data_IF_278076370514
#
_entry.id   IF_278076370514
#
_cell.length_a   1.000
_cell.length_b   1.000
_cell.length_c   1.000
_cell.angle_alpha   90.00
_cell.angle_beta   90.00
_cell.angle_gamma   90.00
#
_symmetry.space_group_name_H-M   'P 1'
#
loop_
_entity.id
_entity.type
_entity.pdbx_description
1 polymer ?
#
# COMPACT_ATOMS: atom_id res chain seq x y z
N UNK A 1 2.49 -14.87 -6.97
CA UNK A 1 1.25 -14.58 -6.58
C UNK A 1 1.36 -13.29 -5.38
N UNK A 2 0.58 -13.26 -4.72
CA UNK A 2 0.35 -12.55 -3.28
C UNK A 2 -0.38 -13.32 -2.80
N UNK A 3 0.67 -13.11 -1.22
CA UNK A 3 0.57 -13.81 0.03
C UNK A 3 -0.21 -13.26 1.15
N UNK A 4 0.46 -11.85 1.14
CA UNK A 4 -0.17 -10.96 2.25
C UNK A 4 0.24 -9.42 2.03
N UNK A 5 -0.86 -8.59 1.86
CA UNK A 5 -0.80 -7.11 2.00
C UNK A 5 -0.95 -6.37 2.99
N UNK A 6 -0.13 -5.68 3.42
CA UNK A 6 -0.10 -4.80 4.69
C UNK A 6 -0.11 -3.08 4.13
N UNK A 7 -0.63 -2.77 4.95
CA UNK A 7 -0.80 -1.08 4.60
C UNK A 7 -0.75 0.07 6.12
N UNK A 8 0.45 0.85 5.75
CA UNK A 8 0.55 1.31 7.38
C UNK A 8 0.74 2.90 7.32
N UNK A 9 0.26 3.85 8.17
CA UNK A 9 0.08 5.06 8.21
C UNK A 9 1.76 5.11 9.02
N UNK A 10 2.67 6.00 7.85
CA UNK A 10 3.68 6.21 8.07
C UNK A 10 4.34 7.60 8.43
N UNK A 11 3.13 8.49 8.38
CA UNK A 11 3.37 9.70 8.95
C UNK A 11 3.49 9.84 10.40
N UNK A 12 2.39 8.95 11.11
CA UNK A 12 2.67 8.50 12.56
C UNK A 12 4.06 8.23 12.84
N UNK A 13 4.34 8.24 13.93
CA UNK A 13 5.82 7.76 14.45
C UNK A 13 5.53 7.42 15.95
N UNK A 14 5.69 5.86 16.03
CA UNK A 14 5.88 4.80 15.33
C UNK A 14 5.17 4.37 14.37
N UNK A 15 4.86 4.16 13.11
CA UNK A 15 4.26 4.07 11.99
C UNK A 15 3.61 2.61 12.54
N UNK A 16 1.44 2.79 12.11
CA UNK A 16 0.28 2.42 12.28
C UNK A 16 0.23 1.65 11.19
N UNK A 17 -0.16 0.40 11.85
CA UNK A 17 -0.83 -0.39 10.80
C UNK A 17 -1.99 -0.22 10.59
N UNK A 18 -2.70 0.30 9.73
CA UNK A 18 -4.28 0.77 9.46
C UNK A 18 -5.36 0.03 8.64
N UNK A 19 -4.42 -1.21 7.49
CA UNK A 19 -4.98 -2.95 7.09
C UNK A 19 -4.14 -3.44 6.57
N UNK A 20 -4.30 -4.95 7.08
CA UNK A 20 -4.27 -6.04 6.39
C UNK A 20 -4.60 -7.11 5.88
N UNK A 21 -4.48 -7.82 4.73
CA UNK A 21 -4.85 -9.12 4.87
C UNK A 21 -3.65 -10.02 4.72
N UNK A 22 -4.11 -11.59 5.38
CA UNK A 22 -3.05 -12.69 5.02
C UNK A 22 -3.75 -13.64 4.33
N UNK A 23 -3.02 -13.93 3.24
CA UNK A 23 -4.48 -15.49 2.62
C UNK A 23 -3.36 -16.87 3.36
N UNK A 24 -3.94 -17.59 4.25
CA UNK A 24 -3.58 -18.84 4.66
C UNK A 24 -3.08 -19.91 3.46
N UNK A 25 -2.22 -20.64 3.79
CA UNK A 25 -1.79 -22.30 3.29
C UNK A 25 -1.22 -21.91 1.62
N UNK A 26 -1.80 -22.24 0.65
CA UNK A 26 -1.62 -22.61 -0.82
C UNK A 26 -2.53 -21.25 -0.92
N UNK A 27 -3.62 -20.43 -0.62
CA UNK A 27 -4.21 -19.96 -1.31
C UNK A 27 -3.18 -18.44 -1.86
N UNK A 28 -3.62 -17.92 -2.75
CA UNK A 28 -2.92 -16.81 -3.48
C UNK A 28 -3.89 -15.89 -4.42
N UNK A 29 -3.72 -14.79 -4.66
CA UNK A 29 -3.90 -13.44 -5.67
C UNK A 29 -3.07 -13.56 -6.55
N UNK A 30 -3.66 -13.52 -7.89
CA UNK A 30 -2.83 -12.40 -9.12
C UNK A 30 -1.63 -11.21 -8.75
N UNK A 31 -0.79 -11.14 -8.98
CA UNK A 31 0.15 -10.04 -8.64
C UNK A 31 0.84 -9.40 -9.69
N UNK A 32 0.07 -8.70 -10.21
CA UNK A 32 0.62 -8.18 -11.95
C UNK A 32 -0.06 -6.73 -11.37
N UNK A 33 0.52 -5.78 -12.84
CA UNK A 33 0.59 -4.58 -13.05
C UNK A 33 -1.04 -4.43 -13.37
N UNK A 34 -1.52 -5.24 -13.68
CA UNK A 34 -3.08 -4.95 -14.49
C UNK A 34 -4.01 -5.15 -12.93
N UNK A 35 -3.35 -6.16 -11.87
CA UNK A 35 -4.22 -6.71 -10.62
C UNK A 35 -4.60 -5.18 -9.86
N UNK A 36 -5.86 -4.78 -9.53
CA UNK A 36 -6.13 -3.64 -8.53
C UNK A 36 -7.09 -4.64 -7.04
N UNK A 37 -6.15 -3.91 -6.17
CA UNK A 37 -7.20 -4.56 -4.68
C UNK A 37 -7.82 -3.64 -4.23
N UNK A 38 -9.02 -3.56 -3.78
CA UNK A 38 -9.57 -2.57 -3.23
C UNK A 38 -9.71 -2.59 -1.67
N UNK A 39 -8.86 -1.24 -0.54
CA UNK A 39 -8.78 -0.86 0.30
C UNK A 39 -9.99 -1.26 1.06
N UNK A 40 -9.63 -2.16 2.00
CA UNK A 40 -10.47 -2.82 3.22
C UNK A 40 -11.19 -3.45 2.48
N UNK A 41 -11.35 -3.77 1.07
CA UNK A 41 -11.68 -5.64 0.68
C UNK A 41 -11.30 -6.81 0.90
N UNK A 42 -11.98 -7.31 2.17
CA UNK A 42 -11.25 -8.68 2.44
C UNK A 42 -11.64 -9.73 1.26
N UNK A 43 -10.30 -10.46 0.75
CA UNK A 43 -10.43 -11.36 -0.53
C UNK A 43 -10.98 -12.75 0.34
N UNK A 44 -11.81 -13.67 -0.46
CA UNK A 44 -12.72 -15.22 0.45
C UNK A 44 -11.25 -15.57 0.66
N UNK A 45 -11.57 -16.71 1.95
CA UNK A 45 -10.63 -16.99 2.43
C UNK A 45 -9.07 -16.51 3.01
N UNK A 46 -9.37 -14.62 3.07
CA UNK A 46 -8.09 -14.36 4.13
C UNK A 46 -8.52 -14.02 5.40
N UNK A 47 -7.58 -14.14 6.30
CA UNK A 47 -7.13 -13.67 7.55
C UNK A 47 -7.17 -11.70 7.36
N UNK A 48 -8.10 -11.16 8.36
CA UNK A 48 -7.49 -9.39 8.14
C UNK A 48 -8.02 -8.81 9.27
N UNK A 49 -7.28 -7.59 9.19
CA UNK A 49 -7.46 -6.58 10.25
C UNK A 49 -8.95 -5.87 9.46
N UNK A 50 -9.66 -5.18 10.41
CA UNK A 50 -10.31 -4.21 10.16
C UNK A 50 -9.73 -2.87 9.15
N UNK A 51 -10.22 -2.82 8.31
CA UNK A 51 -9.35 -1.24 7.34
C UNK A 51 -10.26 -0.12 8.08
N UNK A 52 -8.63 1.49 9.07
CA UNK A 52 -9.32 1.99 9.52
C UNK A 52 -9.18 3.30 8.45
N UNK A 53 -10.83 4.28 8.44
CA UNK A 53 -10.50 5.52 7.57
C UNK A 53 -9.30 5.89 7.23
N UNK A 54 -8.48 5.88 5.58
CA UNK A 54 -7.06 6.50 5.51
C UNK A 54 -7.69 8.26 5.30
N UNK A 55 -7.03 9.05 6.17
CA UNK A 55 -6.66 10.20 6.51
C UNK A 55 -5.86 11.41 5.16
N UNK A 56 -6.65 12.52 4.72
CA UNK A 56 -6.07 13.43 3.86
C UNK A 56 -4.62 13.79 4.76
N UNK A 57 -3.79 14.48 3.96
CA UNK A 57 -2.24 14.82 4.38
C UNK A 57 -1.29 13.62 4.75
N UNK A 58 -1.92 12.47 4.87
CA UNK A 58 -1.00 11.54 5.03
C UNK A 58 -0.64 10.91 4.33
N UNK A 59 0.63 10.12 4.74
CA UNK A 59 1.42 9.04 3.65
C UNK A 59 1.30 7.63 4.42
N UNK A 60 1.27 7.07 3.54
CA UNK A 60 0.85 5.45 3.60
C UNK A 60 2.08 4.60 2.53
N UNK A 61 2.56 3.83 3.73
CA UNK A 61 3.42 2.39 3.01
C UNK A 61 2.35 1.18 2.83
N UNK A 62 2.66 0.79 1.51
CA UNK A 62 1.87 -0.79 1.25
C UNK A 62 3.20 -1.73 0.95
N UNK A 63 2.95 -2.73 1.97
CA UNK A 63 3.98 -4.10 1.36
C UNK A 63 3.28 -5.13 1.38
N UNK A 64 3.20 -5.66 -0.03
CA UNK A 64 2.96 -6.59 -0.15
C UNK A 64 3.93 -7.67 -0.39
N UNK A 65 3.53 -9.53 0.51
CA UNK A 65 4.25 -10.00 0.62
C UNK A 65 4.24 -11.25 -0.30
N UNK A 66 5.24 -11.54 -1.92
CA UNK A 66 5.00 -12.17 -3.01
C UNK A 66 5.61 -13.72 -2.23
N UNK A 67 4.43 -14.60 -3.10
CA UNK A 67 5.24 -16.18 -2.94
C UNK A 67 5.33 -16.07 -4.73
N UNK A 68 6.57 -16.19 -5.32
CA UNK A 68 6.77 -16.49 -6.27
C UNK A 68 6.63 -18.19 -6.73
N UNK A 69 6.21 -18.38 -7.98
CA UNK A 69 5.91 -20.07 -8.40
C UNK A 69 7.47 -20.56 -8.54
N UNK A 70 8.40 -19.41 -9.13
CA UNK A 70 10.17 -19.56 -9.64
C UNK A 70 10.12 -20.45 -8.13
N UNK A 71 11.48 -21.77 -7.74
CA UNK A 71 11.98 -20.91 -6.69
C UNK A 71 13.29 -20.58 -6.39
N UNK A 72 13.64 -20.34 -7.52
CA UNK A 72 14.96 -19.39 -7.60
C UNK A 72 15.11 -18.08 -7.84
N UNK A 73 13.60 -17.32 -7.60
CA UNK A 73 13.34 -16.31 -7.04
C UNK A 73 13.28 -15.86 -5.58
N UNK A 74 13.83 -14.89 -5.44
CA UNK A 74 14.25 -14.71 -3.54
C UNK A 74 13.39 -13.53 -3.67
N UNK A 75 12.58 -12.72 -4.32
CA UNK A 75 12.12 -11.84 -4.35
C UNK A 75 10.42 -11.75 -3.91
N UNK A 76 10.30 -11.75 -2.41
CA UNK A 76 9.63 -11.94 -1.48
C UNK A 76 8.67 -10.91 -1.14
N UNK A 77 9.41 -9.82 -1.40
CA UNK A 77 8.75 -8.20 -0.68
C UNK A 77 8.56 -7.08 -1.67
N UNK A 78 7.43 -6.05 -2.10
CA UNK A 78 7.55 -5.50 -3.26
C UNK A 78 6.90 -4.23 -1.67
N UNK A 79 7.47 -2.87 -2.04
CA UNK A 79 6.91 -2.06 -1.30
C UNK A 79 7.13 -0.80 -2.17
N UNK A 80 5.44 0.17 -2.16
CA UNK A 80 4.80 1.37 -2.38
C UNK A 80 4.43 2.05 -1.26
N UNK A 81 4.37 3.56 -1.51
CA UNK A 81 4.08 4.47 -0.84
C UNK A 81 3.24 5.78 -1.42
N UNK A 82 1.78 5.42 -0.67
CA UNK A 82 1.17 6.85 -1.46
C UNK A 82 0.62 7.99 -0.74
N UNK A 83 0.26 9.02 -1.42
CA UNK A 83 -0.56 9.86 -0.24
C UNK A 83 -1.45 10.13 -0.70
N UNK A 84 -2.37 10.36 0.15
CA UNK A 84 -3.57 11.20 0.40
C UNK A 84 -3.34 13.07 0.41
N UNK A 85 -3.96 13.14 -0.64
CA UNK A 85 -4.24 14.87 -0.68
C UNK A 85 -6.29 15.22 -1.11
N UNK A 86 -5.80 16.60 -1.23
CA UNK A 86 -6.99 17.11 -1.57
C UNK A 86 -6.98 18.16 -2.83
N UNK A 87 -7.88 18.02 -4.36
CA UNK A 87 -6.95 19.02 -5.04
C UNK A 87 -7.86 20.08 -5.28
N UNK A 88 -8.21 21.29 -5.59
CA UNK A 88 -8.32 22.07 -5.95
C UNK A 88 -10.23 22.54 -5.26
N UNK A 89 -10.68 21.50 -5.95
CA UNK A 89 -12.11 21.24 -5.46
C UNK A 89 -12.40 20.71 -4.23
N UNK A 90 -11.34 20.17 -3.50
CA UNK A 90 -11.95 19.82 -2.15
C UNK A 90 -12.04 18.00 -2.19
N UNK A 91 -11.56 17.83 -3.64
CA UNK A 91 -11.83 15.90 -3.82
C UNK A 91 -10.55 15.34 -3.23
N UNK A 92 -11.17 14.26 -2.55
CA UNK A 92 -9.52 13.25 -2.34
C UNK A 92 -8.94 13.24 -3.86
N UNK A 93 -7.34 12.93 -3.61
CA UNK A 93 -6.80 12.50 -4.59
C UNK A 93 -5.71 11.56 -3.90
N UNK A 94 -5.77 10.36 -4.42
CA UNK A 94 -3.80 9.66 -4.23
C UNK A 94 -2.96 9.52 -5.34
N UNK A 95 -1.81 9.55 -4.97
CA UNK A 95 -0.73 10.20 -5.50
C UNK A 95 0.24 9.33 -5.02
N UNK A 96 0.90 8.45 -6.10
CA UNK A 96 1.68 7.30 -6.05
C UNK A 96 2.95 8.16 -5.93
N UNK A 97 3.77 7.81 -4.36
CA UNK A 97 5.53 7.91 -4.16
C UNK A 97 6.18 7.47 -4.74
N UNK A 98 6.79 7.78 -5.62
CA UNK A 98 7.81 7.12 -6.24
C UNK A 98 9.18 6.70 -5.60
N UNK A 99 10.02 6.25 -5.39
CA UNK A 99 11.84 6.29 -5.04
C UNK A 99 12.07 7.05 -5.21
N UNK A 100 12.40 7.75 -6.36
CA UNK A 100 13.03 9.32 -6.99
C UNK A 100 12.61 10.22 -6.09
N UNK A 101 11.34 10.41 -6.03
CA UNK A 101 10.34 12.00 -5.60
C UNK A 101 11.11 11.51 -3.74
N UNK A 102 10.94 12.71 -3.43
CA UNK A 102 11.87 13.18 -2.19
C UNK A 102 10.99 12.89 -1.14
N UNK A 103 9.92 13.05 -1.08
CA UNK A 103 8.63 12.20 0.10
C UNK A 103 8.78 10.97 0.05
N UNK A 104 9.58 10.08 -0.79
CA UNK A 104 9.78 8.98 -0.10
C UNK A 104 11.09 8.67 1.18
N UNK A 105 11.50 9.74 0.68
CA UNK A 105 12.51 9.72 1.62
C UNK A 105 12.26 10.55 3.04
N UNK A 106 11.60 11.80 3.03
CA UNK A 106 11.21 12.28 4.19
C UNK A 106 10.05 11.88 4.70
N UNK A 107 8.64 11.16 3.78
CA UNK A 107 7.97 10.36 4.79
C UNK A 107 6.76 11.92 4.96
N UNK A 108 7.27 13.18 4.55
CA UNK A 108 6.20 13.95 4.02
C UNK A 108 4.98 13.86 3.17
N UNK A 109 3.48 14.01 3.52
CA UNK A 109 2.99 14.15 2.56
C UNK A 109 2.85 15.24 1.65
N UNK A 110 2.90 16.04 0.15
CA UNK A 110 3.39 17.35 -0.01
C UNK A 110 1.49 17.83 -0.66
N UNK A 111 1.23 19.16 -0.31
CA UNK A 111 0.12 19.58 -0.15
C UNK A 111 -0.59 19.25 -1.63
N UNK A 112 0.70 18.86 -2.95
CA UNK A 112 0.04 19.27 -4.05
C UNK A 112 1.16 17.91 -4.88
N UNK A 113 0.86 17.45 -5.87
CA UNK A 113 1.73 16.23 -6.79
C UNK A 113 3.04 16.80 -6.76
N UNK A 114 3.82 17.03 -6.59
CA UNK A 114 5.36 17.70 -7.04
C UNK A 114 5.78 17.31 -8.71
N UNK A 115 5.98 17.47 -9.06
CA UNK A 115 6.57 18.13 -10.39
C UNK A 115 7.46 17.39 -10.84
N UNK A 116 7.41 16.12 -11.59
CA UNK A 116 8.58 15.23 -12.26
C UNK A 116 9.65 15.98 -12.70
#
# INVERSE_FOLDING_TARGET
MLGALMVYDISIKPPVKVWSFILPGATTLPMHAKTCYLYGQVPAGAESTAATMLQTGRIYSVFLNGRPDDPSDSTRGYRGKFCITTDATSQQKIIAINKDMQEWRTEICPPRPSRP
#
